data_IF_545749710816
#
_entry.id   IF_545749710816
#
_cell.length_a   1.000
_cell.length_b   1.000
_cell.length_c   1.000
_cell.angle_alpha   90.00
_cell.angle_beta   90.00
_cell.angle_gamma   90.00
#
_symmetry.space_group_name_H-M   'P 1'
#
loop_
_entity.id
_entity.type
_entity.pdbx_description
1 polymer ?
#
# COMPACT_ATOMS: atom_id res chain seq x y z
N UNK A 1 -25.86 -5.83 5.28
CA UNK A 1 -24.45 -5.92 5.88
C UNK A 1 -23.38 -6.82 6.12
N UNK A 2 -22.58 -6.35 4.95
CA UNK A 2 -21.87 -7.78 4.22
C UNK A 2 -19.88 -6.51 4.25
N UNK A 3 -19.69 -6.00 4.89
CA UNK A 3 -18.41 -4.92 4.31
C UNK A 3 -17.43 -5.84 4.16
N UNK A 4 -17.37 -6.27 3.06
CA UNK A 4 -15.99 -6.60 2.30
C UNK A 4 -14.94 -6.12 2.16
N UNK A 5 -13.91 -5.87 2.97
CA UNK A 5 -12.76 -5.29 2.84
C UNK A 5 -11.85 -5.27 1.26
N UNK A 6 -13.00 -4.59 0.44
CA UNK A 6 -12.08 -4.15 -0.80
C UNK A 6 -11.91 -2.73 0.07
N UNK A 7 -10.60 -2.94 -0.13
CA UNK A 7 -9.61 -1.53 -0.23
C UNK A 7 -10.31 -0.88 -1.29
N UNK A 8 -11.29 -0.27 -1.62
CA UNK A 8 -11.56 0.17 -3.15
C UNK A 8 -10.30 0.95 -4.00
N UNK A 9 -9.91 0.34 -4.45
CA UNK A 9 -9.17 0.89 -5.41
C UNK A 9 -9.05 2.58 -5.30
N UNK A 10 -10.11 3.19 -5.35
CA UNK A 10 -10.61 4.60 -4.96
C UNK A 10 -9.80 5.22 -3.54
N UNK A 11 -9.59 4.40 -2.67
CA UNK A 11 -8.81 4.59 -1.44
C UNK A 11 -7.43 4.46 -1.90
N UNK A 12 -7.03 3.79 -2.24
CA UNK A 12 -5.29 3.61 -2.93
C UNK A 12 -4.93 4.71 -3.99
N UNK A 13 -6.09 5.10 -4.81
CA UNK A 13 -5.68 6.00 -5.90
C UNK A 13 -5.82 7.27 -5.56
N UNK A 14 -6.96 7.53 -4.11
CA UNK A 14 -7.02 8.89 -3.28
C UNK A 14 -5.72 8.84 -2.43
N UNK A 15 -4.93 7.90 -1.59
CA UNK A 15 -3.58 8.01 -1.25
C UNK A 15 -2.60 8.51 -2.06
N UNK A 16 -2.67 7.77 -3.39
CA UNK A 16 -1.45 8.38 -4.80
C UNK A 16 -2.22 9.37 -4.69
N UNK A 17 -2.92 9.76 -4.86
CA UNK A 17 -3.36 11.21 -5.30
C UNK A 17 -2.99 12.86 -4.20
N UNK A 18 -2.91 11.71 -2.94
CA UNK A 18 -2.42 12.60 -2.16
C UNK A 18 -0.71 12.90 -1.83
N UNK A 19 -0.52 11.94 -2.02
CA UNK A 19 1.22 11.78 -2.75
C UNK A 19 1.13 12.68 -3.60
N UNK A 20 1.14 13.64 -3.59
CA UNK A 20 1.03 14.66 -4.75
C UNK A 20 2.99 14.90 -4.48
N UNK A 21 3.85 14.23 -5.59
CA UNK A 21 5.17 14.67 -5.43
C UNK A 21 5.85 13.40 -5.95
N UNK A 22 6.77 12.95 -6.46
CA UNK A 22 6.86 11.63 -6.40
C UNK A 22 7.52 10.82 -5.57
N UNK A 23 5.98 9.75 -5.69
CA UNK A 23 6.83 8.24 -4.47
C UNK A 23 7.73 7.85 -5.60
N UNK A 24 8.89 7.49 -5.07
CA UNK A 24 10.26 7.29 -6.25
C UNK A 24 10.45 5.40 -6.16
N UNK A 25 10.21 5.14 -4.82
CA UNK A 25 10.44 3.85 -4.38
C UNK A 25 9.39 3.39 -3.29
N UNK A 26 8.64 2.04 -4.43
CA UNK A 26 7.63 1.13 -3.33
C UNK A 26 8.64 -0.13 -3.07
N UNK A 27 8.28 -0.67 -2.15
CA UNK A 27 9.44 -1.73 -1.52
C UNK A 27 8.16 -2.34 -1.00
N UNK A 28 7.95 -3.74 -1.32
CA UNK A 28 7.08 -4.80 -1.17
C UNK A 28 8.23 -5.88 0.05
N UNK A 29 7.89 -6.13 1.43
CA UNK A 29 8.08 -6.76 2.20
C UNK A 29 7.13 -7.55 2.70
N UNK A 30 7.08 -8.99 3.03
CA UNK A 30 6.69 -9.86 3.46
C UNK A 30 6.04 -9.39 4.94
N UNK A 31 4.53 -9.63 4.93
CA UNK A 31 4.41 -8.95 6.24
C UNK A 31 4.21 -9.97 7.21
N UNK A 32 4.78 -10.50 8.51
CA UNK A 32 4.67 -11.29 9.78
C UNK A 32 3.48 -11.89 9.87
N UNK A 33 2.32 -11.08 9.56
CA UNK A 33 1.37 -11.55 9.81
C UNK A 33 0.43 -12.00 8.36
N UNK A 34 1.66 -12.65 7.37
CA UNK A 34 0.79 -12.89 6.05
C UNK A 34 0.09 -11.45 5.30
N UNK A 35 0.76 -11.71 3.95
CA UNK A 35 0.47 -10.24 3.45
C UNK A 35 1.55 -9.49 2.80
N UNK A 36 1.53 -8.16 2.18
CA UNK A 36 2.66 -7.29 2.27
C UNK A 36 2.55 -6.29 2.99
N UNK A 37 3.62 -5.41 3.55
CA UNK A 37 4.04 -4.14 3.77
C UNK A 37 4.54 -3.78 2.44
N UNK A 38 3.81 -2.12 2.49
CA UNK A 38 4.34 -1.55 1.40
C UNK A 38 4.68 -0.05 2.08
N UNK A 39 6.14 -0.38 1.71
CA UNK A 39 6.85 0.79 2.18
C UNK A 39 7.23 1.97 0.94
N UNK A 40 6.77 2.80 1.25
CA UNK A 40 6.84 4.38 0.35
C UNK A 40 7.92 5.38 0.83
N UNK A 41 9.38 5.49 0.24
CA UNK A 41 9.81 6.35 -0.02
C UNK A 41 10.12 7.78 -0.85
N UNK A 42 10.69 9.04 -0.54
CA UNK A 42 10.88 9.79 -1.07
C UNK A 42 11.88 9.72 -2.15
N UNK A 43 11.88 10.54 -2.78
CA UNK A 43 12.93 10.92 -3.56
C UNK A 43 14.97 10.67 -3.15
N UNK A 44 15.03 10.95 -1.76
CA UNK A 44 16.17 11.08 -0.90
C UNK A 44 16.36 9.78 0.03
N UNK A 45 15.05 9.15 -0.10
CA UNK A 45 15.07 7.76 0.77
C UNK A 45 14.62 8.30 1.77
N UNK A 46 13.61 8.80 2.46
CA UNK A 46 13.27 8.85 3.61
C UNK A 46 11.63 8.34 3.55
N UNK A 47 11.46 7.20 4.41
CA UNK A 47 10.07 6.56 4.83
C UNK A 47 8.77 7.66 4.83
N UNK A 48 8.65 7.63 3.62
CA UNK A 48 6.76 8.54 4.13
C UNK A 48 5.29 8.27 4.46
N UNK A 49 5.29 6.57 3.78
CA UNK A 49 4.67 6.13 3.95
C UNK A 49 4.62 4.84 4.04
N UNK A 50 3.46 4.16 5.28
CA UNK A 50 4.27 2.87 5.47
C UNK A 50 2.22 2.01 5.41
N UNK A 51 1.79 1.00 4.61
CA UNK A 51 0.53 0.65 4.37
C UNK A 51 0.77 -0.75 3.98
N UNK A 52 -0.73 -1.47 4.69
CA UNK A 52 -0.55 -3.19 4.56
C UNK A 52 -1.62 -3.31 3.58
N UNK A 53 -1.05 -4.79 3.13
CA UNK A 53 -1.90 -5.78 1.92
C UNK A 53 -1.71 -7.10 2.44
N UNK A 54 -3.58 -7.29 3.49
CA UNK A 54 -3.85 -8.55 3.91
C UNK A 54 -3.61 -9.56 2.40
N UNK A 55 -3.03 -11.02 2.90
CA UNK A 55 -2.44 -12.23 2.08
C UNK A 55 -3.92 -12.22 1.43
N UNK A 56 -5.39 -12.05 1.18
CA UNK A 56 -6.10 -12.94 0.69
C UNK A 56 -6.32 -12.17 -0.42
N UNK A 57 -6.02 -10.37 -0.24
CA UNK A 57 -5.89 -9.65 -1.74
C UNK A 57 -4.37 -10.15 -2.25
N UNK A 58 -3.17 -10.25 -1.96
CA UNK A 58 -2.21 -10.49 -3.17
C UNK A 58 -2.69 -12.10 -3.56
N UNK A 59 -3.23 -12.46 -3.09
CA UNK A 59 -3.60 -14.08 -4.19
C UNK A 59 -4.61 -13.90 -5.29
N UNK A 60 -5.10 -12.55 -5.06
CA UNK A 60 -5.48 -12.94 -6.21
C UNK A 60 -5.55 -11.92 -7.61
N UNK A 61 -3.99 -12.18 -7.82
CA UNK A 61 -3.12 -11.13 -9.10
C UNK A 61 -2.53 -12.78 -9.93
#
# INVERSE_FOLDING_TARGET
>A
MSGNGEIAQDVLAGRWDALKGPPLLLVELPAEHGGLDLLIYDERGTLVDVSFVPAELVLQS
#
